data_IF_398942265541
#
_entry.id   IF_398942265541
#
_cell.length_a   1.000
_cell.length_b   1.000
_cell.length_c   1.000
_cell.angle_alpha   90.00
_cell.angle_beta   90.00
_cell.angle_gamma   90.00
#
_symmetry.space_group_name_H-M   'P 1'
#
loop_
_entity.id
_entity.type
_entity.pdbx_description
1 polymer ?
#
# COMPACT_ATOMS: atom_id res chain seq x y z
N UNK A 1 20.15 -27.89 21.96
CA UNK A 1 19.38 -27.95 22.95
C UNK A 1 18.08 -29.28 22.06
N UNK A 2 17.84 -30.57 22.95
CA UNK A 2 17.37 -31.27 22.09
C UNK A 2 15.70 -30.84 22.79
N UNK A 3 14.80 -30.30 22.12
CA UNK A 3 13.51 -30.49 22.63
C UNK A 3 12.68 -31.60 21.72
N UNK A 4 12.01 -32.53 22.57
CA UNK A 4 11.30 -33.36 22.08
C UNK A 4 9.74 -33.44 21.46
N UNK A 5 10.08 -33.67 20.18
CA UNK A 5 8.91 -33.20 19.38
C UNK A 5 8.08 -35.41 19.49
N UNK A 6 6.75 -35.16 19.49
CA UNK A 6 6.15 -36.15 19.32
C UNK A 6 4.72 -36.34 18.25
N UNK A 7 4.95 -36.89 17.07
CA UNK A 7 4.00 -36.69 16.04
C UNK A 7 3.13 -37.55 16.25
N UNK A 8 2.04 -36.98 16.56
CA UNK A 8 0.60 -37.92 16.71
C UNK A 8 -0.37 -37.80 15.02
N UNK A 9 -0.65 -38.80 14.65
CA UNK A 9 -2.38 -38.62 13.93
C UNK A 9 -3.41 -38.66 14.34
N UNK A 10 -4.22 -37.75 14.00
CA UNK A 10 -5.44 -37.16 14.69
C UNK A 10 -6.29 -38.52 13.74
N UNK A 11 -6.93 -39.02 14.08
CA UNK A 11 -7.90 -40.36 14.14
C UNK A 11 -9.42 -40.21 13.44
N UNK A 12 -9.74 -38.53 13.33
CA UNK A 12 -10.84 -37.92 12.29
C UNK A 12 -10.44 -37.49 11.16
N UNK A 13 -9.21 -36.18 11.32
CA UNK A 13 -9.04 -35.95 10.02
C UNK A 13 -8.01 -36.66 9.19
N UNK A 14 -6.87 -37.79 9.86
CA UNK A 14 -5.68 -38.63 9.26
C UNK A 14 -4.58 -37.87 9.52
N UNK A 15 -4.57 -36.67 10.03
CA UNK A 15 -3.47 -35.55 9.49
C UNK A 15 -2.45 -35.62 10.52
N UNK A 16 -1.30 -35.33 10.70
CA UNK A 16 -0.40 -35.24 11.13
C UNK A 16 -0.23 -34.21 12.44
N UNK A 17 0.10 -33.89 13.28
CA UNK A 17 0.66 -32.92 14.25
C UNK A 17 2.03 -33.30 14.89
N UNK A 18 2.64 -32.24 15.41
CA UNK A 18 3.56 -32.06 16.15
C UNK A 18 3.44 -31.69 17.55
N UNK A 19 3.70 -32.37 18.92
CA UNK A 19 3.10 -32.28 20.22
C UNK A 19 4.61 -32.18 20.92
N UNK A 20 4.80 -30.70 21.20
CA UNK A 20 5.65 -29.95 21.75
C UNK A 20 5.05 -29.25 23.26
N UNK A 21 5.56 -29.94 24.14
CA UNK A 21 4.84 -29.17 26.11
C UNK A 21 3.10 -29.35 25.57
N UNK A 22 3.01 -30.72 25.19
CA UNK A 22 1.34 -30.54 24.92
C UNK A 22 0.63 -29.44 24.20
N UNK A 23 1.36 -29.30 23.51
CA UNK A 23 1.15 -27.83 22.11
C UNK A 23 0.74 -28.52 21.02
N UNK A 24 -0.01 -28.40 19.64
CA UNK A 24 -0.26 -29.08 18.79
C UNK A 24 0.32 -28.09 17.60
N UNK A 25 1.14 -28.59 16.91
CA UNK A 25 1.71 -27.71 16.20
C UNK A 25 1.55 -28.34 14.42
N UNK A 26 1.06 -27.59 13.66
CA UNK A 26 0.86 -27.87 11.95
C UNK A 26 1.56 -26.91 11.31
N UNK A 27 2.48 -27.03 10.29
CA UNK A 27 3.40 -26.91 9.56
C UNK A 27 3.92 -25.24 9.74
N UNK A 28 3.97 -25.64 10.88
CA UNK A 28 4.64 -24.39 11.91
C UNK A 28 3.84 -23.27 12.47
N UNK A 29 2.27 -23.45 12.47
CA UNK A 29 1.71 -23.29 13.41
C UNK A 29 1.03 -23.71 14.72
N UNK A 30 0.70 -23.07 15.84
CA UNK A 30 0.03 -23.35 16.67
C UNK A 30 -1.37 -23.80 16.56
N UNK A 31 -2.05 -25.17 16.31
CA UNK A 31 -3.21 -25.79 16.21
C UNK A 31 -4.00 -26.03 17.99
N UNK A 32 -4.78 -25.25 18.12
CA UNK A 32 -5.15 -25.03 19.27
C UNK A 32 -6.80 -24.37 19.64
N UNK A 33 -7.72 -26.02 20.13
CA UNK A 33 -9.01 -24.99 20.37
C UNK A 33 -9.10 -24.39 21.96
N UNK A 34 -9.94 -22.81 21.39
CA UNK A 34 -10.27 -21.95 21.88
C UNK A 34 -12.14 -21.69 22.37
N UNK A 35 -11.94 -21.52 23.10
CA UNK A 35 -13.92 -21.33 23.35
C UNK A 35 -14.24 -19.75 22.60
N UNK A 36 -15.47 -19.78 22.09
CA UNK A 36 -15.61 -18.33 20.99
C UNK A 36 -15.89 -17.47 22.34
N UNK A 37 -16.21 -17.54 23.50
CA UNK A 37 -16.07 -16.32 24.15
C UNK A 37 -15.18 -15.99 24.61
N UNK A 38 -13.62 -16.53 24.24
CA UNK A 38 -12.53 -15.97 24.60
C UNK A 38 -11.96 -15.32 23.26
N UNK A 39 -12.64 -15.03 22.39
CA UNK A 39 -11.63 -14.59 21.28
C UNK A 39 -12.93 -13.36 20.86
N UNK A 40 -12.15 -12.08 19.90
CA UNK A 40 -13.01 -11.24 19.24
C UNK A 40 -13.08 -11.88 18.13
N UNK A 41 -14.48 -11.46 17.51
CA UNK A 41 -14.40 -11.54 16.34
C UNK A 41 -15.39 -10.78 15.50
N UNK A 42 -15.30 -9.76 16.20
CA UNK A 42 -16.28 -8.81 15.85
C UNK A 42 -15.03 -6.99 15.18
N UNK A 43 -15.43 -6.68 13.97
CA UNK A 43 -14.79 -5.99 13.42
C UNK A 43 -13.19 -6.17 13.40
N UNK A 44 -12.25 -7.40 13.19
CA UNK A 44 -11.49 -7.86 13.11
C UNK A 44 -10.62 -7.31 11.54
N UNK A 45 -9.43 -6.37 11.90
CA UNK A 45 -9.02 -5.64 10.62
C UNK A 45 -7.13 -6.25 10.95
N UNK A 46 -7.33 -7.81 10.03
CA UNK A 46 -6.29 -8.30 10.22
C UNK A 46 -4.59 -7.00 9.62
N UNK A 47 -4.01 -7.19 10.16
CA UNK A 47 -2.62 -6.41 9.95
C UNK A 47 -2.19 -7.33 8.64
N UNK A 48 -1.34 -6.55 7.79
CA UNK A 48 -0.71 -7.19 6.23
C UNK A 48 0.13 -8.55 6.73
N UNK A 49 0.87 -8.35 8.01
CA UNK A 49 1.88 -9.51 8.60
C UNK A 49 1.22 -10.75 8.86
N UNK A 50 -0.07 -10.29 9.38
CA UNK A 50 -0.36 -11.54 9.85
C UNK A 50 -1.35 -12.03 8.78
N UNK A 51 -1.75 -11.38 7.51
CA UNK A 51 -2.36 -12.02 6.47
C UNK A 51 -1.70 -12.22 5.83
N UNK A 52 0.09 -12.64 5.52
CA UNK A 52 1.14 -12.94 4.83
C UNK A 52 1.67 -14.29 5.66
N UNK A 53 1.66 -13.99 7.40
CA UNK A 53 1.70 -15.45 8.09
C UNK A 53 0.53 -16.52 7.66
N UNK A 54 -0.92 -15.94 7.49
CA UNK A 54 -1.42 -17.35 7.60
C UNK A 54 -1.81 -17.33 6.01
N UNK A 55 -0.96 -16.86 4.80
CA UNK A 55 -1.21 -17.63 3.68
C UNK A 55 -0.44 -18.85 3.59
N UNK A 56 -1.54 -19.88 2.96
CA UNK A 56 -1.38 -21.28 2.77
C UNK A 56 -0.72 -21.30 1.75
N UNK A 57 0.72 -21.88 1.34
CA UNK A 57 0.94 -22.02 0.40
C UNK A 57 0.52 -23.19 -0.43
N UNK A 58 -0.09 -23.49 -1.30
CA UNK A 58 -0.29 -24.87 -2.41
C UNK A 58 -1.50 -25.63 -1.58
N UNK A 59 -2.42 -25.02 -2.53
CA UNK A 59 -3.40 -26.30 -2.59
C UNK A 59 -4.27 -25.55 -4.16
N UNK A 60 -3.42 -26.34 -4.95
CA UNK A 60 -4.39 -25.87 -6.58
C UNK A 60 -5.49 -27.20 -6.35
N UNK A 61 -6.97 -26.97 -5.90
CA UNK A 61 -7.67 -27.26 -5.61
C UNK A 61 -8.78 -26.18 -5.70
N UNK A 62 -9.39 -25.57 -6.96
CA UNK A 62 -10.59 -25.86 -7.33
C UNK A 62 -12.06 -25.11 -6.77
N UNK A 63 -11.87 -24.45 -6.06
CA UNK A 63 -13.09 -23.83 -5.32
C UNK A 63 -13.08 -22.79 -3.89
N UNK A 64 -12.03 -22.43 -3.85
CA UNK A 64 -12.20 -21.10 -2.97
C UNK A 64 -11.32 -19.88 -2.77
N UNK A 65 -11.44 -19.78 -4.06
CA UNK A 65 -11.00 -18.65 -4.49
C UNK A 65 -11.65 -17.22 -3.82
N UNK A 66 -12.87 -17.84 -3.47
CA UNK A 66 -14.27 -17.41 -3.05
C UNK A 66 -13.84 -16.54 -1.47
N UNK A 67 -13.37 -17.03 -0.73
CA UNK A 67 -13.77 -16.83 0.65
C UNK A 67 -12.52 -15.36 0.56
N UNK A 68 -11.55 -15.55 0.08
CA UNK A 68 -10.48 -14.35 0.47
C UNK A 68 -11.06 -13.17 -0.52
N UNK A 69 -11.81 -13.78 -2.02
CA UNK A 69 -12.21 -12.67 -2.20
C UNK A 69 -13.57 -12.17 -1.53
N UNK A 70 -14.14 -12.67 -1.00
CA UNK A 70 -15.43 -12.15 0.49
C UNK A 70 -14.89 -11.41 1.31
N UNK A 71 -14.02 -11.22 1.99
CA UNK A 71 -13.43 -10.31 2.83
C UNK A 71 -12.55 -9.24 1.86
N UNK A 72 -12.25 -9.26 1.11
CA UNK A 72 -11.75 -8.36 0.08
C UNK A 72 -12.72 -7.34 -0.54
N UNK A 73 -14.38 -8.37 -1.04
CA UNK A 73 -15.21 -7.53 -2.09
C UNK A 73 -16.45 -7.02 -1.27
N UNK A 74 -16.39 -6.78 0.38
CA UNK A 74 -17.57 -6.09 0.81
C UNK A 74 -17.02 -4.67 1.67
N UNK A 75 -15.52 -4.34 1.21
CA UNK A 75 -15.31 -2.58 1.38
C UNK A 75 -15.17 -2.21 0.73
N UNK A 76 -14.93 -2.35 -0.78
CA UNK A 76 -14.61 -1.82 -1.54
C UNK A 76 -15.62 -0.68 -2.83
N UNK A 77 -15.55 0.23 -2.13
CA UNK A 77 -16.24 0.95 -3.36
C UNK A 77 -15.33 2.53 -3.51
N UNK A 78 -14.42 1.78 -4.21
CA UNK A 78 -13.52 2.96 -5.41
C UNK A 78 -12.32 3.04 -4.94
N UNK A 79 -11.40 1.79 -5.59
CA UNK A 79 -9.88 1.83 -5.65
C UNK A 79 -9.85 3.17 -5.94
N UNK A 80 -10.05 3.09 -7.41
CA UNK A 80 -9.55 4.60 -8.30
C UNK A 80 -10.27 5.19 -8.75
N UNK A 81 -10.03 6.98 -8.54
CA UNK A 81 -10.73 7.71 -9.31
C UNK A 81 -10.31 8.64 -10.14
N UNK A 82 -11.23 9.73 -10.57
CA UNK A 82 -10.28 10.19 -12.28
C UNK A 82 -9.29 11.33 -11.50
N UNK A 83 -8.18 11.28 -12.54
CA UNK A 83 -7.01 12.01 -12.57
C UNK A 83 -5.88 11.16 -11.65
N UNK A 84 -6.10 9.80 -11.07
CA UNK A 84 -5.16 8.91 -10.50
C UNK A 84 -4.93 8.52 -11.77
N UNK A 85 -3.03 8.22 -11.11
CA UNK A 85 -2.07 7.61 -12.24
C UNK A 85 -2.07 6.42 -11.89
N UNK A 86 -2.32 5.61 -13.29
CA UNK A 86 -2.01 3.98 -12.89
C UNK A 86 -1.08 3.29 -14.23
N UNK A 87 -1.05 2.04 -13.79
CA UNK A 87 -0.52 0.84 -14.90
C UNK A 87 -0.95 -0.19 -14.65
N UNK A 88 -1.38 -1.31 -16.47
CA UNK A 88 -1.89 -1.85 -16.21
C UNK A 88 -1.15 -3.48 -15.80
N UNK A 89 -1.24 -4.03 -15.11
CA UNK A 89 -0.21 -5.24 -14.08
C UNK A 89 -0.47 -6.48 -14.74
N UNK A 90 -1.78 -6.67 -15.75
CA UNK A 90 -2.29 -7.89 -16.35
C UNK A 90 -3.08 -7.68 -17.57
N UNK A 91 -2.75 -8.63 -18.05
CA UNK A 91 -3.82 -8.66 -19.51
C UNK A 91 -3.31 -8.41 -20.58
N UNK A 92 -3.70 -7.99 -21.60
CA UNK A 92 -3.06 -7.82 -22.98
C UNK A 92 -2.02 -6.76 -23.22
N UNK A 93 -3.04 -5.74 -21.97
CA UNK A 93 -1.82 -4.55 -22.34
C UNK A 93 -1.40 -4.13 -21.57
N UNK A 94 -0.96 -4.98 -20.79
CA UNK A 94 0.28 -5.01 -19.62
C UNK A 94 1.47 -4.04 -20.09
N UNK A 95 1.85 -3.55 -19.02
CA UNK A 95 2.98 -2.11 -19.00
C UNK A 95 2.16 -1.22 -19.35
N UNK A 96 0.89 -0.85 -19.86
CA UNK A 96 0.35 0.59 -20.59
C UNK A 96 -0.10 1.27 -19.09
N UNK A 97 0.85 2.47 -19.61
CA UNK A 97 0.25 3.49 -18.24
C UNK A 97 -0.35 4.56 -18.91
N UNK A 98 -1.45 5.17 -17.36
CA UNK A 98 -2.23 6.26 -18.24
C UNK A 98 -2.73 7.00 -17.03
N UNK A 99 -3.93 7.74 -17.14
CA UNK A 99 -4.38 8.52 -15.51
C UNK A 99 -5.93 7.94 -15.93
N UNK A 100 -6.62 7.75 -14.90
CA UNK A 100 -8.32 7.23 -14.98
C UNK A 100 -8.85 8.81 -15.53
N UNK A 101 -9.81 8.69 -16.58
CA UNK A 101 -10.39 9.31 -16.69
C UNK A 101 -12.03 9.47 -16.30
N UNK A 102 -12.45 8.03 -15.97
CA UNK A 102 -13.85 7.73 -15.26
C UNK A 102 -13.91 6.41 -14.69
N UNK A 103 -14.67 5.85 -13.46
CA UNK A 103 -15.15 4.57 -13.02
C UNK A 103 -16.31 4.75 -13.30
N UNK A 104 -16.54 3.12 -13.78
CA UNK A 104 -18.19 2.27 -13.43
C UNK A 104 -18.20 1.25 -13.34
N UNK A 105 -18.54 1.04 -12.09
CA UNK A 105 -18.72 -0.26 -11.47
C UNK A 105 -17.28 -1.57 -11.40
N UNK A 106 -17.36 -1.98 -12.52
CA UNK A 106 -15.89 -2.82 -12.24
C UNK A 106 -15.02 -2.35 -13.59
N UNK A 107 -15.43 -1.30 -14.38
CA UNK A 107 -14.13 -0.96 -15.16
C UNK A 107 -13.93 0.60 -15.06
N UNK A 108 -12.05 -0.06 -15.33
CA UNK A 108 -11.83 2.08 -14.94
C UNK A 108 -11.42 2.40 -16.73
N UNK A 109 -11.66 3.29 -16.89
CA UNK A 109 -11.71 3.73 -18.03
C UNK A 109 -10.67 4.72 -18.09
N UNK A 110 -9.14 4.24 -18.41
CA UNK A 110 -7.95 5.34 -18.73
C UNK A 110 -7.94 5.75 -20.03
N UNK A 111 -6.77 7.02 -19.87
CA UNK A 111 -6.75 7.40 -21.39
C UNK A 111 -5.19 7.59 -20.93
N UNK A 112 -4.15 6.70 -22.02
CA UNK A 112 -3.08 6.52 -22.35
C UNK A 112 -2.42 8.03 -22.11
N UNK A 113 -0.69 7.89 -22.05
CA UNK A 113 0.13 8.91 -22.45
C UNK A 113 0.55 8.81 -23.58
N UNK A 114 0.59 7.77 -24.57
CA UNK A 114 0.94 7.39 -25.68
C UNK A 114 0.94 8.51 -26.67
N UNK A 115 1.93 9.42 -26.99
CA UNK A 115 1.60 10.52 -27.85
C UNK A 115 1.38 9.85 -29.17
N UNK A 116 -0.16 10.51 -29.61
CA UNK A 116 -1.40 10.00 -30.49
C UNK A 116 -2.16 8.78 -30.64
N UNK A 117 -1.94 8.59 -29.23
CA UNK A 117 -3.09 7.77 -28.71
C UNK A 117 -4.23 8.48 -28.13
N UNK A 118 -5.38 8.93 -28.54
CA UNK A 118 -6.53 9.63 -28.18
C UNK A 118 -7.18 9.08 -27.23
N UNK A 119 -7.43 7.51 -27.73
CA UNK A 119 -8.43 6.79 -27.19
C UNK A 119 -8.21 6.56 -25.60
N UNK A 120 -9.66 6.42 -24.89
CA UNK A 120 -10.23 6.12 -23.80
C UNK A 120 -10.28 4.44 -23.82
N UNK A 121 -9.80 3.67 -22.80
CA UNK A 121 -9.89 2.36 -22.78
C UNK A 121 -10.10 1.86 -21.55
N UNK A 122 -11.31 1.00 -21.83
CA UNK A 122 -11.99 0.42 -20.77
C UNK A 122 -10.75 -1.37 -19.97
N UNK A 123 -10.40 -0.83 -19.01
CA UNK A 123 -9.90 -2.07 -18.59
C UNK A 123 -10.52 -2.16 -16.94
N UNK A 124 -10.57 -3.73 -17.00
CA UNK A 124 -11.07 -4.07 -15.49
C UNK A 124 -10.09 -3.86 -14.28
N UNK A 125 -10.95 -3.32 -13.40
CA UNK A 125 -10.24 -2.58 -12.36
C UNK A 125 -9.42 -3.64 -11.78
N UNK A 126 -9.43 -4.93 -11.31
CA UNK A 126 -8.56 -6.19 -11.24
C UNK A 126 -7.11 -6.37 -12.18
N UNK A 127 -7.03 -5.80 -13.31
CA UNK A 127 -5.71 -5.78 -13.89
C UNK A 127 -5.20 -4.37 -13.82
N UNK A 128 -5.67 -3.71 -12.89
CA UNK A 128 -5.10 -2.60 -12.69
C UNK A 128 -4.48 -2.03 -11.43
N UNK A 129 -3.04 -1.42 -11.58
CA UNK A 129 -2.58 -0.58 -10.01
C UNK A 129 -2.42 0.60 -10.20
N UNK A 130 -2.40 1.62 -9.13
CA UNK A 130 -2.26 2.95 -8.58
C UNK A 130 -0.71 3.18 -8.98
N UNK A 131 -0.19 3.95 -10.19
CA UNK A 131 1.39 4.32 -10.59
C UNK A 131 2.08 5.27 -9.57
N UNK A 132 2.54 4.68 -8.69
CA UNK A 132 3.90 5.63 -7.93
C UNK A 132 5.60 5.70 -8.42
N UNK A 133 6.24 6.93 -8.18
CA UNK A 133 7.50 7.00 -8.51
C UNK A 133 8.36 6.91 -7.48
N UNK A 134 9.44 7.73 -7.39
CA UNK A 134 10.19 7.89 -6.14
C UNK A 134 10.11 9.62 -6.31
N UNK A 135 9.64 10.16 -5.51
CA UNK A 135 9.83 12.05 -5.32
C UNK A 135 8.13 12.12 -5.12
N UNK A 136 7.18 11.36 -5.86
CA UNK A 136 5.84 11.59 -5.47
C UNK A 136 5.57 11.70 -3.88
N UNK A 137 4.84 12.96 -3.46
CA UNK A 137 3.81 13.46 -2.40
C UNK A 137 2.93 12.13 -2.47
N UNK A 138 2.27 11.85 -1.21
CA UNK A 138 0.97 10.62 -1.36
C UNK A 138 0.44 10.88 0.06
N UNK A 139 -0.62 10.60 0.03
CA UNK A 139 -1.64 10.44 1.29
C UNK A 139 -1.92 8.94 1.38
N UNK A 140 -1.65 8.58 2.79
CA UNK A 140 -1.68 7.02 3.08
C UNK A 140 -3.40 7.34 3.70
N UNK A 141 -4.49 5.95 3.04
CA UNK A 141 -5.83 6.26 3.67
C UNK A 141 -6.29 5.09 4.38
N UNK A 142 -5.04 4.03 4.85
CA UNK A 142 -5.35 2.71 5.45
C UNK A 142 -4.14 2.24 5.89
N UNK A 143 -4.27 1.41 7.06
CA UNK A 143 -2.96 1.16 7.64
C UNK A 143 -2.30 1.68 8.55
N UNK A 144 -1.36 1.06 9.07
CA UNK A 144 -0.26 1.69 10.31
C UNK A 144 -0.10 3.49 10.53
N UNK A 145 -0.02 3.54 8.90
CA UNK A 145 0.03 5.31 8.70
C UNK A 145 -1.11 6.01 7.83
N UNK A 146 -1.99 5.48 8.15
CA UNK A 146 -3.41 5.88 7.88
C UNK A 146 -3.42 7.80 7.81
N UNK A 147 -3.92 8.77 7.12
CA UNK A 147 -3.54 10.04 7.19
C UNK A 147 -2.06 10.44 6.72
N UNK A 148 -1.23 9.93 7.16
CA UNK A 148 0.39 10.34 6.95
C UNK A 148 0.12 11.17 4.99
N UNK A 149 0.75 12.13 5.31
CA UNK A 149 1.22 12.78 4.00
C UNK A 149 3.01 12.60 3.93
N UNK A 150 3.15 12.18 3.26
CA UNK A 150 4.91 11.99 2.85
C UNK A 150 5.02 11.84 1.26
N UNK A 151 6.51 11.72 1.10
CA UNK A 151 7.37 11.72 0.16
C UNK A 151 7.37 10.00 -0.06
N UNK A 152 7.48 9.68 -1.43
CA UNK A 152 7.91 8.05 -2.00
C UNK A 152 8.85 8.12 -2.27
N UNK A 153 10.05 7.43 -1.53
CA UNK A 153 11.53 7.28 -1.12
C UNK A 153 12.38 6.66 -2.49
N UNK A 154 11.29 5.01 -2.66
CA UNK A 154 11.39 4.11 -3.67
C UNK A 154 10.13 3.51 -3.95
N UNK A 155 10.27 2.56 -4.92
CA UNK A 155 8.84 1.42 -5.51
C UNK A 155 9.51 -0.04 -5.63
N UNK A 156 8.71 -0.70 -5.02
CA UNK A 156 9.94 -2.14 -5.10
C UNK A 156 8.23 -3.08 -5.40
N UNK A 157 8.01 -3.29 -6.43
CA UNK A 157 6.62 -4.01 -6.80
C UNK A 157 5.26 -3.59 -6.28
N UNK A 158 5.08 -3.92 -5.37
CA UNK A 158 3.42 -3.90 -5.23
C UNK A 158 3.71 -2.63 -3.41
N UNK A 159 5.23 -2.79 -2.81
CA UNK A 159 5.44 -1.32 -1.35
C UNK A 159 5.96 -0.81 -2.14
N UNK A 160 5.63 0.45 -1.19
CA UNK A 160 5.62 1.70 -1.37
C UNK A 160 6.43 1.94 -0.65
N UNK A 161 7.92 2.27 -0.54
CA UNK A 161 8.34 3.38 0.15
C UNK A 161 8.59 4.95 0.78
N UNK A 162 8.36 4.82 1.69
CA UNK A 162 7.91 6.39 2.09
C UNK A 162 8.55 6.96 3.04
N UNK A 163 9.07 8.09 3.55
CA UNK A 163 9.80 8.55 4.61
C UNK A 163 9.06 9.10 5.68
N UNK A 164 8.74 8.63 7.06
CA UNK A 164 8.17 9.48 7.90
C UNK A 164 8.85 10.30 8.34
N UNK A 165 8.46 11.88 8.65
CA UNK A 165 8.66 13.10 9.58
C UNK A 165 10.02 13.25 9.44
N UNK A 166 9.76 14.25 8.29
CA UNK A 166 10.85 15.35 8.74
C UNK A 166 9.67 16.70 9.01
N UNK A 167 9.51 17.32 10.47
CA UNK A 167 8.51 18.43 10.71
C UNK A 167 9.38 19.03 9.92
N UNK A 168 8.62 21.00 9.67
CA UNK A 168 8.64 21.81 8.98
C UNK A 168 10.15 22.45 9.33
N UNK A 169 10.01 22.29 11.17
CA UNK A 169 11.23 22.89 12.08
C UNK A 169 12.28 22.31 11.86
N UNK A 170 12.37 20.32 11.50
CA UNK A 170 13.61 19.95 11.33
C UNK A 170 14.21 20.23 9.85
N UNK A 171 13.91 20.27 9.19
CA UNK A 171 14.16 20.83 7.63
C UNK A 171 14.88 21.74 7.92
N UNK A 172 14.30 22.89 8.66
CA UNK A 172 15.10 24.31 8.83
C UNK A 172 16.54 24.32 9.42
N UNK A 173 16.14 23.42 10.13
CA UNK A 173 17.45 23.33 11.18
C UNK A 173 18.67 22.31 10.80
N UNK A 174 18.18 21.28 9.45
CA UNK A 174 19.59 20.48 8.61
C UNK A 174 19.54 19.51 9.05
N UNK A 175 18.61 18.55 10.89
CA UNK A 175 18.72 17.60 11.37
C UNK A 175 18.30 16.46 10.44
N UNK A 176 19.73 15.80 10.04
CA UNK A 176 19.15 14.47 8.81
C UNK A 176 18.66 13.28 9.36
N UNK A 177 18.83 13.21 10.53
CA UNK A 177 19.11 11.75 10.78
C UNK A 177 18.09 11.15 11.53
N UNK A 178 16.60 11.55 11.46
CA UNK A 178 15.47 10.76 11.87
C UNK A 178 14.33 10.91 11.00
N UNK A 179 14.66 10.88 9.26
CA UNK A 179 13.78 10.27 8.48
C UNK A 179 13.99 8.41 8.39
N UNK A 180 12.92 8.20 9.14
CA UNK A 180 12.33 6.66 9.71
C UNK A 180 11.66 6.34 8.43
N UNK A 181 12.18 5.13 7.34
CA UNK A 181 11.42 4.60 6.16
C UNK A 181 10.63 3.69 6.51
N UNK A 182 9.17 3.64 5.91
CA UNK A 182 7.92 3.15 6.70
C UNK A 182 7.60 2.29 5.03
N UNK A 183 7.26 1.13 5.05
CA UNK A 183 6.72 0.26 3.95
C UNK A 183 5.46 0.51 3.46
N UNK A 184 4.79 1.00 2.43
CA UNK A 184 3.02 1.00 2.60
C UNK A 184 2.47 0.12 1.29
N UNK A 185 1.61 0.07 1.21
CA UNK A 185 1.13 -0.64 0.18
C UNK A 185 0.68 0.19 -1.00
N UNK A 186 0.52 0.59 -2.08
CA UNK A 186 0.03 0.86 -3.19
C UNK A 186 -1.44 1.10 -3.10
N UNK A 187 -2.40 0.02 -2.68
CA UNK A 187 -3.42 0.11 -2.04
C UNK A 187 -4.28 0.88 -0.91
N UNK A 188 -3.41 1.45 -0.48
CA UNK A 188 -3.25 2.17 0.99
C UNK A 188 -2.97 3.42 0.82
N UNK A 189 -2.86 4.17 -0.43
CA UNK A 189 -2.30 5.36 -0.94
C UNK A 189 -3.48 5.48 -1.59
N UNK A 190 -3.90 6.91 -1.75
CA UNK A 190 -5.34 6.79 -2.10
C UNK A 190 -5.11 7.92 -3.64
N UNK A 191 -4.36 8.86 -3.13
CA UNK A 191 -4.06 9.93 -4.18
C UNK A 191 -2.74 10.43 -4.37
N UNK A 192 -1.71 10.92 -5.70
CA UNK A 192 -0.69 12.34 -5.52
C UNK A 192 -0.88 13.15 -4.88
N UNK A 193 -0.18 14.02 -4.27
CA UNK A 193 -0.24 15.14 -3.83
C UNK A 193 0.11 15.85 -4.58
N UNK A 194 -0.65 16.61 -5.54
CA UNK A 194 0.05 17.57 -6.68
C UNK A 194 0.76 18.72 -5.37
N UNK A 195 1.94 19.13 -5.13
CA UNK A 195 2.61 19.86 -3.89
C UNK A 195 2.98 21.24 -5.04
N UNK A 196 1.44 21.72 -5.86
CA UNK A 196 1.94 23.00 -6.49
C UNK A 196 1.98 24.18 -5.23
N UNK A 197 2.35 24.18 -4.23
CA UNK A 197 2.41 25.14 -3.77
C UNK A 197 3.63 26.15 -4.15
N UNK A 198 3.20 27.23 -4.93
CA UNK A 198 3.52 28.66 -5.64
C UNK A 198 2.52 29.56 -4.69
N UNK A 199 3.55 30.43 -3.96
CA UNK A 199 3.55 31.61 -3.77
C UNK A 199 3.82 32.90 -4.46
N UNK A 200 3.24 33.70 -4.38
CA UNK A 200 4.10 35.22 -4.87
C UNK A 200 5.27 35.72 -4.50
N UNK A 201 6.34 36.37 -4.75
CA UNK A 201 6.98 37.16 -3.92
C UNK A 201 6.42 38.69 -3.83
N UNK A 202 7.67 39.36 -3.40
CA UNK A 202 7.23 41.04 -3.16
C UNK A 202 6.82 41.28 -4.34
N UNK A 203 7.23 41.26 -5.57
CA UNK A 203 7.18 41.42 -6.71
C UNK A 203 6.35 41.69 -7.79
N UNK A 204 5.67 40.37 -7.02
CA UNK A 204 4.19 39.53 -7.78
C UNK A 204 4.43 38.21 -8.88
N UNK A 205 5.87 37.85 -8.86
CA UNK A 205 6.27 36.68 -9.51
C UNK A 205 5.75 35.56 -8.39
N UNK A 206 5.43 34.74 -9.26
CA UNK A 206 4.96 33.13 -8.88
C UNK A 206 6.40 32.09 -8.51
N UNK A 207 6.57 31.89 -6.97
CA UNK A 207 7.56 30.90 -6.45
C UNK A 207 6.90 29.88 -6.21
N UNK A 208 7.98 28.68 -7.12
CA UNK A 208 7.44 27.07 -6.41
C UNK A 208 8.67 26.27 -5.50
N UNK A 209 8.19 25.24 -5.10
CA UNK A 209 8.87 24.22 -4.61
C UNK A 209 10.13 24.36 -5.10
N UNK A 210 11.27 24.47 -5.10
CA UNK A 210 12.48 24.13 -6.17
C UNK A 210 13.03 25.71 -7.11
N UNK A 211 12.45 26.31 -6.65
CA UNK A 211 12.95 27.63 -7.53
C UNK A 211 14.12 28.21 -6.74
N UNK A 212 14.72 28.17 -7.21
CA UNK A 212 15.83 29.02 -6.54
C UNK A 212 15.84 30.62 -6.54
N UNK A 213 16.04 30.77 -5.14
CA UNK A 213 15.34 32.58 -4.55
C UNK A 213 16.61 33.01 -3.69
N UNK A 214 16.88 34.07 -3.87
CA UNK A 214 17.73 35.49 -2.91
C UNK A 214 16.94 35.85 -2.32
N UNK A 215 16.92 35.70 -0.63
CA UNK A 215 16.59 36.52 0.36
C UNK A 215 17.32 37.76 0.24
N UNK A 216 16.14 38.86 0.01
CA UNK A 216 16.68 40.31 0.31
C UNK A 216 16.44 41.09 1.39
N UNK A 217 15.60 40.62 2.37
CA UNK A 217 15.09 41.46 3.60
C UNK A 217 14.89 40.01 4.56
N UNK A 218 15.62 39.98 5.99
CA UNK A 218 15.17 39.24 6.96
C UNK A 218 16.52 38.76 8.02
N UNK A 219 16.36 38.04 8.70
CA UNK A 219 17.98 37.75 9.34
C UNK A 219 18.59 36.81 8.55
N UNK A 220 18.30 35.92 7.32
CA UNK A 220 19.06 35.97 6.14
C UNK A 220 19.43 36.20 5.31
N UNK A 221 19.33 37.83 5.52
CA UNK A 221 19.89 38.34 4.05
C UNK A 221 21.18 39.59 4.03
N UNK A 222 22.23 38.00 5.36
CA UNK A 222 23.57 38.26 4.88
C UNK A 222 24.85 36.77 4.60
N UNK A 223 23.67 36.09 3.90
CA UNK A 223 24.87 35.19 3.29
C UNK A 223 24.90 34.65 2.19
#
# INVERSE_FOLDING_TARGET
MHIPVERRRDSITGEYFETIDGMMFKDGYLDKTVSMKSISSQNIQPSFDELEKFRKPGKDSDGDMASLSTVFAYRTEGHFMKGDAVIVVRGDLKNLMGWVEKVEEESVYIRSNIPGFKETLAVNEKELCKYFKPGDYVKVVSGAQEGATSMVVKVEGHVIIISSDTTKEDVLKGVPERAEVVWVKSREIKKKIKQKRSTQDRYGSTVSLKDVVRIHEGEDSNI
#
